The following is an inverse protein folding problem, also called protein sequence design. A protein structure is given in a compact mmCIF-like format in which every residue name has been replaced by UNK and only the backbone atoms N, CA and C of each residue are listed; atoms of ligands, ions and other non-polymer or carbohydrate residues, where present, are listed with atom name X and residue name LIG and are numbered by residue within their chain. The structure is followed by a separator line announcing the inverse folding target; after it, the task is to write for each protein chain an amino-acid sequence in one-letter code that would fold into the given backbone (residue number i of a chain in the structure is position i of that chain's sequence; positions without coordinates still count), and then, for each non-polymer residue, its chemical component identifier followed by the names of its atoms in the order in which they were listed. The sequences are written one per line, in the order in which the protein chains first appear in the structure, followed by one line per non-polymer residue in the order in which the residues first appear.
data_IF_330265847092
#
_entry.id   IF_330265847092
#
_cell.length_a   1.000
_cell.length_b   1.000
_cell.length_c   1.000
_cell.angle_alpha   90.00
_cell.angle_beta   90.00
_cell.angle_gamma   90.00
#
_symmetry.space_group_name_H-M   'P 1'
#
loop_
_entity.id
_entity.type
_entity.pdbx_description
1 polymer ?
#
# COMPACT_ATOMS: atom_id res chain seq x y z
N UNK A 1 1.84 -0.35 16.57
CA UNK A 1 1.98 1.47 15.98
C UNK A 1 2.00 1.81 15.01
N UNK A 2 1.83 3.00 15.01
CA UNK A 2 1.64 3.61 13.36
C UNK A 2 3.17 4.41 13.21
N UNK A 3 3.59 3.59 12.24
CA UNK A 3 4.54 4.66 11.81
C UNK A 3 4.52 4.75 10.65
N UNK A 4 5.15 6.13 10.19
CA UNK A 4 5.02 6.53 8.72
C UNK A 4 6.38 7.43 8.47
N UNK A 5 6.22 7.51 6.92
CA UNK A 5 7.15 8.48 6.04
C UNK A 5 6.82 9.62 6.31
N UNK A 6 7.22 10.97 6.43
CA UNK A 6 6.73 12.09 5.96
C UNK A 6 7.88 13.09 5.10
N UNK A 7 7.94 14.40 5.10
CA UNK A 7 8.30 15.96 4.69
C UNK A 7 7.73 16.53 5.81
N UNK A 8 8.84 16.96 6.18
CA UNK A 8 8.69 17.97 7.06
C UNK A 8 9.50 19.79 7.23
N UNK A 9 8.85 20.22 6.35
CA UNK A 9 10.11 21.68 6.66
C UNK A 9 10.97 21.32 5.25
N UNK A 10 10.49 20.59 4.36
CA UNK A 10 11.78 20.64 2.99
C UNK A 10 12.32 18.90 3.64
N UNK A 11 12.40 18.46 4.73
CA UNK A 11 13.50 17.55 4.89
C UNK A 11 12.31 16.21 5.17
N UNK A 12 12.95 15.04 4.60
CA UNK A 12 12.20 13.53 4.75
C UNK A 12 12.66 13.68 6.32
N UNK A 13 11.65 12.91 7.06
CA UNK A 13 11.72 11.97 8.22
C UNK A 13 10.50 10.98 8.15
N UNK A 14 10.72 10.10 9.16
CA UNK A 14 10.35 9.15 9.20
C UNK A 14 9.85 9.22 11.00
N UNK A 15 8.68 8.76 11.82
CA UNK A 15 8.49 8.85 13.01
C UNK A 15 6.99 7.67 13.06
N UNK A 16 6.76 7.54 14.56
CA UNK A 16 5.61 7.30 15.13
C UNK A 16 4.45 8.06 15.65
N UNK A 17 3.27 7.87 15.09
CA UNK A 17 2.40 8.81 15.00
C UNK A 17 1.30 8.14 16.17
N UNK A 18 1.19 9.16 17.28
CA UNK A 18 0.58 8.64 18.43
C UNK A 18 -0.65 9.87 18.60
N UNK A 19 -1.52 9.37 18.37
CA UNK A 19 -2.75 10.51 18.48
C UNK A 19 -2.54 11.39 17.36
N UNK A 20 -3.07 12.58 17.65
CA UNK A 20 -2.44 14.03 16.61
C UNK A 20 -0.88 14.29 16.72
N UNK A 21 -0.27 13.79 17.06
CA UNK A 21 1.40 14.33 17.20
C UNK A 21 2.10 12.91 16.52
N UNK A 22 3.77 13.17 16.23
CA UNK A 22 4.41 12.40 15.66
C UNK A 22 6.15 12.37 16.40
N UNK A 23 6.20 11.40 16.68
CA UNK A 23 7.09 11.33 17.70
C UNK A 23 8.26 10.80 16.49
N UNK A 24 9.54 11.96 16.49
CA UNK A 24 10.64 11.89 15.44
C UNK A 24 11.76 10.83 15.53
N UNK A 25 11.27 9.96 14.76
CA UNK A 25 12.66 8.84 14.82
C UNK A 25 13.62 8.99 14.01
N UNK A 26 13.67 10.25 12.98
CA UNK A 26 14.73 10.85 11.87
C UNK A 26 16.13 11.20 13.12
N UNK A 27 15.27 12.02 14.20
CA UNK A 27 16.48 12.34 15.08
C UNK A 27 16.89 11.41 16.27
N UNK A 28 16.14 10.86 16.42
CA UNK A 28 16.57 9.41 17.35
C UNK A 28 17.38 8.43 16.78
N UNK A 29 17.42 8.51 15.35
CA UNK A 29 18.58 7.30 14.76
C UNK A 29 19.24 7.88 13.65
N UNK A 30 19.81 9.11 14.03
CA UNK A 30 20.67 10.27 13.38
C UNK A 30 21.75 9.85 13.02
N UNK A 31 22.36 9.56 12.29
CA UNK A 31 23.71 8.99 11.52
C UNK A 31 23.76 7.33 11.95
N UNK A 32 22.52 6.73 12.32
CA UNK A 32 22.29 4.91 12.03
C UNK A 32 21.42 4.57 11.13
N UNK A 33 20.18 5.73 10.46
CA UNK A 33 19.25 5.13 9.81
C UNK A 33 18.63 6.43 9.41
N UNK A 34 18.57 6.36 7.94
CA UNK A 34 17.90 7.32 7.16
C UNK A 34 16.35 7.40 6.50
N UNK A 35 15.92 5.80 7.08
CA UNK A 35 14.50 5.56 6.53
C UNK A 35 13.82 4.88 7.09
N UNK A 36 12.42 4.90 7.58
CA UNK A 36 11.70 3.52 8.21
C UNK A 36 12.11 2.37 7.67
N UNK A 37 12.70 2.06 6.40
CA UNK A 37 13.18 0.63 5.67
C UNK A 37 14.62 0.68 6.36
N UNK A 38 15.36 1.74 6.56
CA UNK A 38 16.73 1.03 7.38
C UNK A 38 16.43 1.01 8.66
N UNK A 39 15.59 1.40 9.69
CA UNK A 39 15.02 1.20 10.88
C UNK A 39 14.89 -0.44 10.90
N UNK A 40 13.69 -0.54 10.05
CA UNK A 40 13.23 -1.86 10.24
C UNK A 40 14.31 -3.44 9.92
N UNK A 41 15.36 -2.76 8.86
CA UNK A 41 16.49 -3.81 8.58
C UNK A 41 17.78 -3.73 10.00
N UNK A 42 17.78 -2.45 10.35
CA UNK A 42 18.86 -3.23 11.27
C UNK A 42 18.63 -2.66 12.55
N UNK A 43 17.54 -2.41 13.55
CA UNK A 43 17.20 -2.80 14.37
C UNK A 43 15.76 -2.98 14.88
N UNK A 44 14.50 -3.88 13.57
CA UNK A 44 13.50 -4.29 13.81
C UNK A 44 12.18 -3.63 14.57
N UNK A 45 11.34 -3.59 14.90
CA UNK A 45 9.87 -3.38 15.76
C UNK A 45 9.86 -3.40 16.99
N UNK A 46 10.89 -4.10 17.62
CA UNK A 46 11.62 -4.10 19.25
C UNK A 46 12.10 -2.63 19.65
N UNK A 47 13.04 -1.88 19.02
CA UNK A 47 13.81 -0.93 19.04
C UNK A 47 12.48 0.32 19.04
N UNK A 48 11.66 0.03 18.32
CA UNK A 48 10.60 0.78 17.97
C UNK A 48 9.35 1.30 19.07
N UNK A 49 9.51 0.34 19.54
CA UNK A 49 8.32 -0.28 20.61
C UNK A 49 8.62 0.36 21.91
N UNK A 50 9.81 0.56 21.98
CA UNK A 50 10.91 1.18 23.25
C UNK A 50 10.24 2.70 23.61
N UNK A 51 10.08 3.11 21.96
CA UNK A 51 10.10 4.83 21.76
C UNK A 51 8.35 4.94 21.87
N UNK A 52 7.95 4.06 21.30
CA UNK A 52 6.20 4.34 21.43
C UNK A 52 5.74 5.03 22.35
N UNK A 53 6.27 5.18 23.58
CA UNK A 53 5.70 5.76 24.78
C UNK A 53 6.18 7.45 24.76
N UNK A 54 6.96 7.35 24.34
CA UNK A 54 8.04 8.70 24.06
C UNK A 54 6.32 10.24 23.70
N UNK A 55 6.67 11.34 24.36
CA UNK A 55 6.00 12.37 24.10
C UNK A 55 6.61 12.71 22.63
N UNK A 56 5.15 12.96 21.91
CA UNK A 56 5.64 13.82 20.24
C UNK A 56 6.33 14.88 20.23
N UNK A 57 6.94 14.95 19.51
CA UNK A 57 7.60 16.12 19.05
C UNK A 57 7.18 17.34 18.11
N UNK A 58 5.90 16.99 17.66
CA UNK A 58 5.32 18.08 16.50
C UNK A 58 4.13 17.47 16.24
N UNK A 59 2.91 17.65 15.48
CA UNK A 59 1.91 18.08 15.15
C UNK A 59 1.99 16.89 13.76
N UNK A 60 0.59 16.27 13.32
CA UNK A 60 0.72 15.48 12.46
C UNK A 60 0.33 16.53 11.31
N UNK A 61 -0.26 17.54 11.79
CA UNK A 61 -0.62 18.54 11.01
C UNK A 61 0.80 19.50 10.21
N UNK A 62 1.86 18.97 10.88
CA UNK A 62 3.18 19.75 10.69
C UNK A 62 3.86 19.16 9.52
N UNK A 63 3.21 17.82 8.84
CA UNK A 63 4.34 17.02 8.59
C UNK A 63 2.66 16.61 7.15
N UNK A 64 3.80 16.54 5.80
CA UNK A 64 3.21 15.81 4.34
C UNK A 64 3.57 14.34 4.38
N UNK A 65 2.76 13.50 4.33
CA UNK A 65 2.85 11.97 4.49
C UNK A 65 3.79 11.76 3.18
N UNK A 66 4.62 11.21 2.98
CA UNK A 66 5.56 10.25 2.16
C UNK A 66 4.78 8.83 2.00
N UNK A 67 5.04 8.24 0.92
CA UNK A 67 4.72 6.54 0.76
C UNK A 67 5.49 5.96 1.93
N UNK A 68 4.84 5.05 2.48
CA UNK A 68 5.17 4.53 4.05
C UNK A 68 6.31 4.28 3.61
N UNK A 69 7.13 3.46 2.45
CA UNK A 69 8.31 3.20 2.14
C UNK A 69 8.85 3.97 0.74
N UNK A 70 9.12 4.84 1.01
CA UNK A 70 9.36 5.79 0.11
C UNK A 70 10.67 5.24 -1.29
N UNK A 71 11.34 4.39 -0.24
CA UNK A 71 13.06 3.46 -0.72
C UNK A 71 12.67 2.22 -1.08
N UNK A 72 11.66 1.41 -0.91
CA UNK A 72 10.72 0.29 -1.03
C UNK A 72 12.22 -0.68 -2.25
N UNK A 73 12.64 -1.32 -1.83
CA UNK A 73 13.33 -1.72 -3.31
C UNK A 73 12.65 -3.08 -3.97
N UNK A 74 11.25 -3.74 -3.57
CA UNK A 74 10.34 -4.15 -4.48
C UNK A 74 8.80 -4.12 -3.71
N UNK A 75 8.48 -3.50 -5.03
CA UNK A 75 6.66 -2.95 -4.54
C UNK A 75 6.31 -4.14 -5.87
N UNK A 76 5.67 -5.33 -5.12
CA UNK A 76 5.05 -6.49 -6.22
C UNK A 76 3.67 -6.35 -5.55
N UNK A 77 3.16 -6.65 -6.93
CA UNK A 77 1.73 -6.27 -6.90
C UNK A 77 0.94 -7.81 -7.38
N UNK A 78 -0.27 -8.12 -6.64
CA UNK A 78 -1.24 -9.25 -6.95
C UNK A 78 -2.39 -8.47 -7.83
N UNK A 79 -2.56 -9.13 -9.47
CA UNK A 79 -3.43 -9.12 -9.73
C UNK A 79 -4.21 -9.77 -9.39
N UNK A 80 -5.68 -10.13 -9.78
CA UNK A 80 -6.69 -11.05 -9.93
C UNK A 80 -6.54 -11.83 -9.15
N UNK A 81 -6.60 -11.58 -7.71
CA UNK A 81 -6.39 -12.13 -6.18
C UNK A 81 -8.30 -11.83 -5.35
N UNK A 82 -9.11 -11.98 -5.86
CA UNK A 82 -10.51 -11.70 -5.14
C UNK A 82 -11.39 -12.35 -6.49
N UNK A 83 -12.25 -13.33 -5.73
CA UNK A 83 -13.16 -14.12 -6.17
C UNK A 83 -14.52 -12.98 -7.12
N UNK A 84 -15.58 -11.90 -6.07
CA UNK A 84 -15.94 -11.15 -6.73
C UNK A 84 -15.28 -10.46 -8.16
N UNK A 85 -14.07 -9.83 -7.89
CA UNK A 85 -13.55 -8.93 -9.16
C UNK A 85 -13.09 -10.28 -10.24
N UNK A 86 -12.66 -11.02 -10.31
CA UNK A 86 -12.36 -12.33 -11.30
C UNK A 86 -13.97 -12.98 -11.68
N UNK A 87 -14.55 -12.67 -11.05
CA UNK A 87 -15.96 -12.53 -11.80
C UNK A 87 -16.51 -11.54 -12.71
N UNK A 88 -16.26 -10.11 -12.04
CA UNK A 88 -16.80 -9.13 -12.98
C UNK A 88 -16.08 -8.62 -13.93
N UNK A 89 -14.06 -9.30 -13.85
CA UNK A 89 -13.57 -9.26 -14.84
C UNK A 89 -13.83 -10.27 -16.04
N UNK A 90 -14.77 -11.23 -15.97
CA UNK A 90 -15.04 -12.32 -17.18
C UNK A 90 -13.59 -12.89 -16.99
N UNK A 91 -12.92 -13.66 -15.77
CA UNK A 91 -11.93 -14.22 -15.50
C UNK A 91 -12.38 -15.83 -14.98
N UNK A 92 -11.09 -16.61 -15.14
CA UNK A 92 -10.84 -17.55 -14.45
C UNK A 92 -10.06 -17.30 -13.09
N UNK A 93 -10.20 -18.39 -12.15
CA UNK A 93 -9.46 -18.18 -10.92
C UNK A 93 -8.26 -18.32 -11.61
N UNK A 94 -6.94 -18.07 -11.21
CA UNK A 94 -5.26 -17.93 -11.42
C UNK A 94 -4.95 -19.52 -10.62
N UNK A 95 -4.45 -20.14 -11.21
CA UNK A 95 -3.70 -21.39 -10.68
C UNK A 95 -2.39 -20.93 -9.77
N UNK A 96 -1.96 -19.89 -10.00
CA UNK A 96 -0.55 -19.17 -8.86
C UNK A 96 -1.00 -17.67 -8.69
N UNK A 97 -0.34 -17.21 -8.16
CA UNK A 97 -0.51 -15.55 -8.19
C UNK A 97 0.07 -14.83 -9.49
N UNK A 98 -0.61 -13.76 -10.30
CA UNK A 98 -0.39 -13.25 -11.35
C UNK A 98 0.60 -12.09 -10.62
N UNK A 99 1.64 -11.85 -10.75
CA UNK A 99 2.28 -10.55 -10.20
C UNK A 99 2.72 -9.28 -10.91
N UNK A 100 2.77 -8.40 -11.15
CA UNK A 100 3.34 -7.48 -11.90
C UNK A 100 4.16 -6.21 -10.23
N UNK A 101 4.73 -5.22 -11.20
CA UNK A 101 5.40 -4.60 -10.07
C UNK A 101 5.57 -3.03 -10.25
N UNK A 102 5.33 -2.28 -9.46
CA UNK A 102 5.08 -1.08 -9.68
C UNK A 102 6.46 -0.43 -9.28
N UNK A 103 7.48 0.83 -10.05
CA UNK A 103 7.79 1.68 -9.13
C UNK A 103 8.00 2.75 -8.38
N UNK A 104 8.81 3.21 -7.68
CA UNK A 104 8.53 3.77 -6.74
C UNK A 104 8.04 5.48 -7.11
N UNK A 105 8.65 6.13 -8.21
CA UNK A 105 7.76 7.46 -8.74
C UNK A 105 6.40 7.53 -9.25
N UNK A 106 5.79 6.34 -9.11
CA UNK A 106 4.65 5.96 -9.33
C UNK A 106 3.48 5.83 -8.32
N UNK A 107 4.37 5.96 -7.05
CA UNK A 107 3.24 6.31 -5.76
C UNK A 107 3.63 7.61 -5.30
N UNK A 108 2.36 7.75 -4.78
CA UNK A 108 1.91 9.00 -3.62
C UNK A 108 1.84 8.46 -2.11
N UNK A 109 2.26 9.69 -1.13
CA UNK A 109 1.28 9.53 -0.02
C UNK A 109 0.42 9.99 0.17
N UNK A 110 -0.20 9.88 1.37
CA UNK A 110 -1.61 10.63 1.88
C UNK A 110 -1.57 11.95 1.61
N UNK A 111 -2.92 12.16 1.07
CA UNK A 111 -3.00 13.79 0.94
C UNK A 111 -2.22 14.27 -0.25
N UNK A 112 -1.16 13.37 -0.60
CA UNK A 112 -0.99 13.58 -2.29
C UNK A 112 -1.73 13.85 -3.28
N UNK A 113 -1.38 14.96 -4.18
CA UNK A 113 -2.62 14.33 -5.38
C UNK A 113 -2.24 13.11 -6.39
N UNK A 114 -3.04 12.56 -6.40
CA UNK A 114 -2.77 11.26 -8.13
C UNK A 114 -3.09 12.19 -9.41
N UNK A 115 -2.11 11.89 -9.56
CA UNK A 115 -2.05 12.52 -11.09
C UNK A 115 -2.53 12.07 -12.54
N UNK A 116 -4.14 12.21 -12.77
CA UNK A 116 -4.62 11.52 -14.21
C UNK A 116 -4.11 11.67 -15.17
N UNK A 117 -3.31 11.00 -15.83
CA UNK A 117 -2.70 10.95 -17.48
C UNK A 117 -3.45 11.65 -17.83
N UNK A 118 -2.60 12.99 -19.00
CA UNK A 118 -3.43 13.58 -20.09
C UNK A 118 -3.42 12.29 -20.96
N UNK A 119 -2.73 11.16 -21.23
CA UNK A 119 -2.66 9.72 -22.11
C UNK A 119 -3.84 9.29 -22.44
N UNK A 120 -4.78 9.25 -21.36
CA UNK A 120 -5.58 8.24 -21.21
C UNK A 120 -7.34 9.20 -20.14
N UNK A 121 -7.98 8.49 -20.74
CA UNK A 121 -9.69 9.03 -20.13
C UNK A 121 -9.84 7.75 -18.78
N UNK A 122 -8.75 6.68 -19.05
CA UNK A 122 -8.98 5.34 -18.55
C UNK A 122 -8.49 5.42 -16.88
N UNK A 123 -8.42 6.36 -15.98
CA UNK A 123 -7.84 6.09 -15.24
C UNK A 123 -8.42 5.63 -13.88
N UNK A 124 -8.51 4.72 -13.36
CA UNK A 124 -9.15 3.48 -12.59
C UNK A 124 -8.38 3.37 -11.46
N UNK A 125 -9.81 3.51 -9.94
CA UNK A 125 -8.87 3.33 -8.52
C UNK A 125 -9.16 1.36 -8.18
N UNK A 126 -8.14 1.52 -7.45
CA UNK A 126 -7.72 -0.17 -7.13
C UNK A 126 -7.30 0.02 -5.52
N UNK A 127 -8.46 -0.11 -4.67
CA UNK A 127 -8.02 -0.38 -3.08
C UNK A 127 -7.92 -1.57 -2.92
N UNK A 128 -6.76 -1.78 -1.91
CA UNK A 128 -5.62 -3.02 -1.79
C UNK A 128 -5.07 -2.99 -0.58
N UNK A 129 -5.01 -3.95 0.00
CA UNK A 129 -4.17 -4.37 1.41
C UNK A 129 -2.62 -4.11 0.83
N UNK A 130 -1.98 -3.33 1.26
CA UNK A 130 -0.01 -3.74 1.69
C UNK A 130 0.30 -3.85 2.50
N UNK A 131 0.92 -5.09 2.46
CA UNK A 131 1.77 -6.08 3.51
C UNK A 131 3.56 -5.60 3.59
N UNK A 132 3.92 -5.11 4.19
CA UNK A 132 5.09 -4.60 4.32
C UNK A 132 6.35 -5.86 5.13
N UNK A 133 7.20 -6.50 4.43
CA UNK A 133 7.78 -7.26 5.06
C UNK A 133 9.04 -6.50 6.32
N UNK A 134 9.48 -7.02 7.54
CA UNK A 134 9.96 -6.80 8.44
C UNK A 134 11.30 -7.53 8.52
N UNK A 135 11.17 -8.79 7.82
CA UNK A 135 12.48 -9.85 8.05
C UNK A 135 12.99 -9.67 7.16
N UNK A 136 14.37 -10.70 6.90
CA UNK A 136 14.48 -11.35 5.50
C UNK A 136 14.11 -12.67 5.20
N UNK A 137 13.61 -12.79 4.11
CA UNK A 137 12.73 -13.84 4.01
C UNK A 137 12.89 -14.66 2.85
N UNK A 138 13.40 -16.06 2.51
CA UNK A 138 13.84 -16.63 1.49
C UNK A 138 13.11 -18.06 1.66
N UNK A 139 12.37 -18.98 0.41
CA UNK A 139 11.59 -19.77 0.85
C UNK A 139 11.13 -20.36 2.15
N UNK A 140 10.45 -19.07 2.41
CA UNK A 140 9.26 -18.86 3.70
C UNK A 140 8.36 -20.34 3.77
N UNK A 141 8.04 -20.87 4.31
CA UNK A 141 6.88 -21.53 4.56
C UNK A 141 5.51 -20.80 4.99
N UNK A 142 4.31 -21.44 4.36
CA UNK A 142 3.19 -20.84 4.44
C UNK A 142 2.52 -20.39 6.09
N UNK A 143 3.23 -21.34 6.83
CA UNK A 143 2.76 -21.25 8.51
C UNK A 143 3.38 -20.28 9.08
N UNK A 144 4.72 -20.32 8.39
CA UNK A 144 5.69 -19.28 9.66
C UNK A 144 5.45 -17.85 8.30
N UNK A 145 4.97 -17.49 7.25
CA UNK A 145 4.55 -16.43 6.83
C UNK A 145 4.85 -15.02 7.27
N UNK A 146 3.57 -15.15 8.23
CA UNK A 146 3.21 -14.38 9.19
C UNK A 146 4.55 -13.43 10.39
N UNK A 147 5.48 -14.11 10.33
CA UNK A 147 7.06 -14.14 11.15
C UNK A 147 7.58 -13.13 10.70
N UNK A 148 7.31 -12.65 9.28
CA UNK A 148 8.22 -11.74 8.57
C UNK A 148 7.67 -10.75 8.28
N UNK A 149 6.40 -10.43 8.45
CA UNK A 149 5.65 -8.91 8.76
C UNK A 149 6.28 -8.27 9.36
N UNK A 150 6.29 -7.04 8.64
CA UNK A 150 6.42 -5.77 10.12
C UNK A 150 5.01 -5.21 10.30
N UNK A 151 3.91 -4.95 9.17
CA UNK A 151 2.78 -4.52 9.47
C UNK A 151 2.35 -3.95 8.00
N UNK A 152 1.02 -3.76 8.20
CA UNK A 152 -0.11 -3.34 7.36
C UNK A 152 -0.35 -1.66 6.93
N UNK A 153 -0.70 -1.58 5.63
CA UNK A 153 -1.33 -0.08 5.37
C UNK A 153 -2.36 -0.49 3.91
N UNK A 154 -3.08 1.02 3.70
CA UNK A 154 -3.49 1.04 2.72
C UNK A 154 -2.65 1.59 1.68
N UNK A 155 -3.60 0.87 0.34
CA UNK A 155 -2.45 1.04 -0.64
C UNK A 155 -3.71 1.22 -2.37
N UNK A 156 -3.77 2.61 -2.75
CA UNK A 156 -4.35 2.38 -4.15
C UNK A 156 -3.27 2.05 -5.36
N UNK A 157 -4.15 1.18 -6.07
CA UNK A 157 -3.58 0.66 -7.25
C UNK A 157 -4.05 1.13 -8.38
N UNK A 158 -3.37 2.17 -8.67
CA UNK A 158 -4.63 3.10 -9.39
C UNK A 158 -4.16 2.79 -10.92
N UNK A 159 -5.09 2.77 -12.07
CA UNK A 159 -4.51 2.16 -13.25
C UNK A 159 -5.17 2.59 -13.86
N UNK A 160 -4.13 2.99 -15.72
CA UNK A 160 -4.86 3.36 -16.47
C UNK A 160 -4.54 2.58 -17.66
N UNK A 161 -6.22 1.82 -17.61
CA UNK A 161 -6.53 0.49 -18.26
C UNK A 161 -6.47 0.43 -19.47
N UNK A 162 -6.66 1.00 -20.67
CA UNK A 162 -6.17 1.02 -21.85
C UNK A 162 -4.72 0.53 -22.26
N UNK A 163 -4.06 1.50 -21.36
CA UNK A 163 -2.65 1.14 -21.47
C UNK A 163 -1.96 -0.27 -20.45
N UNK A 164 -2.92 -0.35 -19.74
CA UNK A 164 -2.79 -2.13 -18.98
C UNK A 164 -3.00 -3.20 -19.78
N UNK A 165 -4.10 -2.73 -20.82
CA UNK A 165 -4.39 -3.48 -21.87
C UNK A 165 -3.19 -3.93 -23.18
N UNK A 166 -2.90 -2.95 -23.46
CA UNK A 166 -1.46 -2.79 -24.70
C UNK A 166 -0.36 -4.15 -24.46
N UNK A 167 -0.48 -5.01 -23.80
CA UNK A 167 0.41 -6.70 -23.91
C UNK A 167 -0.16 -7.18 -22.24
N UNK A 168 0.38 -8.28 -22.38
CA UNK A 168 0.17 -9.28 -21.09
C UNK A 168 0.56 -8.92 -19.73
N UNK A 169 1.83 -7.71 -19.84
CA UNK A 169 2.35 -7.15 -18.90
C UNK A 169 1.20 -5.78 -18.59
N UNK A 170 1.43 -5.88 -17.07
CA UNK A 170 0.58 -4.75 -16.80
C UNK A 170 1.24 -3.42 -16.41
N UNK A 171 2.79 -3.85 -16.56
CA UNK A 171 3.40 -2.47 -16.39
C UNK A 171 2.79 -1.07 -16.86
N UNK A 172 3.01 -0.74 -18.03
CA UNK A 172 2.58 0.28 -18.74
C UNK A 172 1.36 0.73 -17.95
N UNK A 173 0.16 0.20 -17.74
CA UNK A 173 -0.78 0.70 -16.71
C UNK A 173 -1.25 0.92 -15.49
N UNK A 174 -0.07 0.52 -14.93
CA UNK A 174 0.28 0.65 -13.08
C UNK A 174 1.47 1.54 -13.16
N UNK A 175 2.52 2.17 -13.88
CA UNK A 175 3.39 3.47 -13.27
C UNK A 175 3.63 4.38 -14.40
N UNK A 176 2.44 5.12 -14.61
CA UNK A 176 2.40 6.18 -15.08
C UNK A 176 2.86 7.27 -13.24
N UNK A 177 3.37 8.20 -13.87
CA UNK A 177 4.22 9.05 -12.81
C UNK A 177 2.79 9.50 -11.66
N UNK A 178 3.05 9.46 -10.43
CA UNK A 178 2.00 9.68 -9.17
C UNK A 178 0.95 8.81 -9.66
N UNK A 179 0.50 7.77 -9.50
CA UNK A 179 -0.69 6.99 -10.37
C UNK A 179 -1.42 6.20 -9.28
N UNK A 180 -0.53 5.98 -8.40
CA UNK A 180 -0.72 4.89 -6.94
C UNK A 180 -1.00 6.00 -5.43
N UNK A 181 -0.74 5.13 -4.89
CA UNK A 181 -0.93 5.69 -3.06
C UNK A 181 -0.69 5.18 -2.42
N UNK A 182 0.31 5.18 -1.45
CA UNK A 182 0.77 3.93 -0.69
C UNK A 182 0.75 4.98 1.49
N UNK A 183 -0.12 5.12 2.26
CA UNK A 183 -0.16 5.46 2.92
C UNK A 183 -1.77 4.76 3.85
N UNK A 184 -2.14 5.76 5.02
CA UNK A 184 -0.85 7.27 5.83
C UNK A 184 0.44 6.53 6.14
N UNK A 185 -0.27 5.29 7.42
CA UNK A 185 1.44 4.44 8.07
C UNK A 185 1.26 3.34 7.96
N UNK A 186 2.21 2.35 8.28
CA UNK A 186 2.01 1.43 8.76
C UNK A 186 1.41 1.20 10.11
N UNK A 187 0.16 0.06 9.85
CA UNK A 187 0.30 -0.23 11.27
C UNK A 187 0.74 -1.98 11.69
N UNK A 188 1.54 -1.97 12.75
CA UNK A 188 2.01 -3.05 13.15
C UNK A 188 1.50 -4.26 13.18
N UNK A 189 2.36 -5.55 13.56
CA UNK A 189 1.46 -6.76 13.50
C UNK A 189 0.94 -7.30 14.89
N UNK A 190 1.18 -6.65 15.92
CA UNK A 190 0.71 -6.63 17.28
C UNK A 190 -0.53 -5.88 17.32
N UNK A 191 -0.77 -4.55 16.70
CA UNK A 191 -2.12 -4.34 16.40
C UNK A 191 -3.28 -4.91 15.50
N UNK A 192 -2.66 -5.87 14.52
CA UNK A 192 -3.55 -6.58 13.43
C UNK A 192 -2.49 -8.03 13.43
N UNK A 193 -2.55 -8.87 14.24
CA UNK A 193 -2.43 -10.04 14.26
C UNK A 193 -2.60 -10.97 13.14
N UNK A 194 -4.44 -11.21 12.51
CA UNK A 194 -4.62 -11.67 11.50
C UNK A 194 -5.27 -10.20 10.60
N UNK A 195 -4.90 -10.49 9.45
CA UNK A 195 -5.24 -9.68 8.71
C UNK A 195 -6.38 -10.24 7.88
N UNK A 196 -6.73 -11.32 7.57
CA UNK A 196 -8.06 -11.47 7.28
C UNK A 196 -9.79 -11.34 8.16
N UNK A 197 -9.27 -10.25 9.35
CA UNK A 197 -10.23 -9.93 10.10
C UNK A 197 -10.67 -8.87 9.02
N UNK A 198 -9.61 -7.85 8.77
CA UNK A 198 -9.61 -6.76 8.25
C UNK A 198 -11.19 -6.43 6.60
N UNK A 199 -11.54 -5.57 7.17
CA UNK A 199 -12.52 -4.85 5.96
C UNK A 199 -12.11 -3.88 5.06
N UNK A 200 -12.38 -3.71 3.90
CA UNK A 200 -11.92 -2.90 2.96
C UNK A 200 -12.55 -2.36 2.32
N UNK A 201 -12.51 -0.66 2.41
CA UNK A 201 -13.86 0.12 1.70
C UNK A 201 -13.10 0.87 0.78
N UNK A 202 -13.55 1.49 -0.57
CA UNK A 202 -12.89 2.15 -1.53
C UNK A 202 -14.12 2.93 -1.78
N UNK A 203 -13.56 4.84 -1.75
CA UNK A 203 -14.85 5.54 -2.02
C UNK A 203 -13.86 6.26 -3.54
N UNK A 204 -14.80 7.08 -4.11
CA UNK A 204 -14.84 7.82 -4.93
C UNK A 204 -16.09 8.95 -4.72
N UNK A 205 -15.66 10.39 -4.36
CA UNK A 205 -16.45 11.32 -3.96
C UNK A 205 -17.32 11.10 -2.55
N UNK A 206 -16.96 10.30 -1.64
CA UNK A 206 -17.67 9.75 -1.05
C UNK A 206 -18.49 8.63 -1.14
N UNK A 207 -19.02 8.39 -2.10
CA UNK A 207 -19.49 6.79 -2.83
C UNK A 207 -18.69 6.00 -2.17
N UNK A 208 -19.38 4.82 -1.97
CA UNK A 208 -18.45 3.74 -1.83
C UNK A 208 -18.50 2.89 -3.24
N UNK A 209 -17.50 2.48 -3.72
CA UNK A 209 -17.49 1.56 -4.55
C UNK A 209 -16.99 0.44 -4.82
N UNK A 210 -15.73 0.06 -3.85
CA UNK A 210 -16.04 -1.36 -3.14
C UNK A 210 -15.80 -1.58 -1.83
N UNK A 211 -16.21 -2.71 -1.56
CA UNK A 211 -16.41 -3.19 -0.43
C UNK A 211 -16.20 -4.57 0.21
N UNK A 212 -15.02 -5.08 0.71
CA UNK A 212 -14.76 -6.79 0.82
C UNK A 212 -14.13 -7.10 2.23
N UNK A 213 -14.07 -7.93 2.49
CA UNK A 213 -13.47 -8.40 3.80
C UNK A 213 -11.99 -8.97 3.14
N UNK A 214 -10.97 -8.72 3.74
CA UNK A 214 -9.46 -9.18 3.22
C UNK A 214 -9.40 -10.43 3.41
N UNK A 215 -10.27 -11.16 3.87
CA UNK A 215 -10.23 -12.78 4.25
C UNK A 215 -10.67 -13.60 2.21
N UNK A 216 -11.62 -12.52 1.99
CA UNK A 216 -11.81 -13.40 0.44
C UNK A 216 -10.76 -13.03 -0.79
N UNK A 217 -9.32 -12.94 -0.34
CA UNK A 217 -8.45 -12.99 -0.73
C UNK A 217 -8.36 -14.46 -1.37
N UNK A 218 -8.05 -15.09 -2.99
CA UNK A 218 -7.78 -16.01 -3.48
C UNK A 218 -6.03 -16.48 -2.88
N UNK A 219 -5.51 -15.72 -2.60
CA UNK A 219 -4.10 -16.24 -2.34
C UNK A 219 -4.03 -15.23 -1.16
N UNK A 220 -4.18 -15.92 0.20
CA UNK A 220 -3.92 -15.33 1.56
C UNK A 220 -2.64 -14.72 1.83
N UNK A 221 -2.43 -14.02 2.46
CA UNK A 221 -0.85 -12.91 2.93
C UNK A 221 0.00 -13.81 3.06
N UNK A 222 -0.04 -15.12 3.58
CA UNK A 222 0.70 -16.04 4.11
C UNK A 222 1.67 -16.80 2.82
N UNK A 223 -0.08 -16.86 1.72
CA UNK A 223 0.75 -17.85 0.34
C UNK A 223 1.38 -17.05 -0.16
N UNK A 224 1.44 -15.19 -0.42
CA UNK A 224 1.65 -14.82 -1.11
C UNK A 224 3.54 -14.44 -0.68
N UNK A 225 3.35 -14.02 0.64
CA UNK A 225 4.90 -14.37 1.31
C UNK A 225 5.69 -15.68 0.79
N UNK A 226 4.74 -16.94 1.24
CA UNK A 226 5.61 -17.95 0.53
C UNK A 226 6.11 -18.14 -0.95
N UNK A 227 4.90 -17.52 -1.88
CA UNK A 227 5.04 -17.66 -3.49
C UNK A 227 6.40 -17.00 -3.75
N UNK A 228 6.60 -15.73 -3.26
CA UNK A 228 7.38 -14.06 -3.62
C UNK A 228 8.57 -14.78 -3.10
N UNK A 229 8.47 -15.50 -2.02
CA UNK A 229 9.84 -15.73 -1.60
C UNK A 229 10.25 -16.67 -1.89
N UNK A 230 9.75 -17.74 -2.70
CA UNK A 230 10.68 -18.82 -3.51
C UNK A 230 11.80 -18.36 -4.86
N UNK A 231 11.24 -17.31 -5.53
CA UNK A 231 12.01 -16.58 -6.46
C UNK A 231 13.01 -15.36 -6.21
N UNK A 232 12.42 -14.31 -4.98
CA UNK A 232 13.05 -13.36 -4.46
C UNK A 232 13.22 -13.63 -3.39
N UNK A 233 14.28 -12.92 -2.98
CA UNK A 233 14.57 -12.69 -1.56
C UNK A 233 14.07 -11.21 -1.18
N UNK A 234 13.24 -11.59 -0.44
CA UNK A 234 12.41 -10.85 0.50
C UNK A 234 12.89 -10.18 1.41
N UNK A 235 13.22 -8.33 1.65
CA UNK A 235 14.20 -7.75 2.55
C UNK A 235 13.08 -6.64 3.15
N UNK A 236 13.16 -6.39 4.52
CA UNK A 236 12.83 -5.58 5.19
C UNK A 236 12.68 -4.35 4.38
N UNK A 237 11.13 -3.76 4.50
CA UNK A 237 10.32 -2.68 3.81
C UNK A 237 10.47 -2.81 2.31
N UNK A 238 10.59 -4.44 1.94
CA UNK A 238 9.74 -4.54 0.41
C UNK A 238 8.61 -4.94 0.89
N UNK A 239 7.74 -4.74 -0.19
CA UNK A 239 6.08 -4.66 -0.19
C UNK A 239 5.08 -5.63 -0.95
N UNK A 240 4.13 -5.97 -0.22
CA UNK A 240 3.42 -6.78 -1.30
C UNK A 240 2.20 -6.79 -1.20
N UNK A 241 1.29 -5.61 -2.42
CA UNK A 241 0.03 -5.48 -2.59
C UNK A 241 -0.42 -6.09 -3.19
N UNK A 242 -1.82 -6.82 -2.10
CA UNK A 242 -2.45 -8.14 -2.10
C UNK A 242 -3.39 -8.02 -3.34
N UNK A 243 -4.26 -7.14 -4.21
CA UNK A 243 -5.08 -7.19 -4.98
C UNK A 243 -6.12 -6.45 -4.51
N UNK A 244 -7.12 -6.10 -5.55
CA UNK A 244 -8.48 -5.45 -5.31
C UNK A 244 -9.83 -6.16 -5.32
N UNK A 245 -10.83 -6.22 -4.52
CA UNK A 245 -11.94 -6.79 -4.84
C UNK A 245 -12.73 -5.94 -5.79
N UNK A 246 -14.07 -6.88 -6.22
CA UNK A 246 -14.83 -5.93 -7.19
C UNK A 246 -15.24 -4.66 -7.40
N UNK A 247 -15.25 -4.30 -8.08
CA UNK A 247 -16.28 -2.98 -8.00
C UNK A 247 -15.44 -1.66 -8.26
N UNK A 248 -14.56 -1.76 -9.03
CA UNK A 248 -13.48 -1.59 -9.79
C UNK A 248 -13.92 -0.29 -11.06
N UNK A 249 -14.18 1.15 -11.40
CA UNK A 249 -14.56 1.87 -12.30
C UNK A 249 -14.67 1.27 -13.33
N UNK A 250 -13.86 0.15 -14.36
CA UNK A 250 -13.48 -0.56 -15.64
C UNK A 250 -14.89 -1.33 -15.82
N UNK A 251 -15.34 -1.93 -14.37
CA UNK A 251 -16.46 -3.39 -14.25
C UNK A 251 -17.70 -2.53 -14.45
N UNK A 252 -17.99 -1.03 -14.21
CA UNK A 252 -19.20 -0.65 -13.94
C UNK A 252 -19.80 -0.43 -15.17
N UNK A 253 -21.24 -0.26 -15.13
CA UNK A 253 -22.33 -0.34 -16.65
C UNK A 253 -22.59 0.88 -15.90
N UNK A 254 -22.60 2.37 -17.07
CA UNK A 254 -21.63 2.75 -17.44
C UNK A 254 -19.76 2.88 -16.58
N UNK A 255 -18.95 2.67 -17.06
CA UNK A 255 -17.85 2.58 -16.95
C UNK A 255 -17.66 4.20 -15.67
N UNK A 256 -16.56 4.15 -14.73
CA UNK A 256 -15.92 5.29 -13.83
C UNK A 256 -14.89 5.32 -13.96
N UNK A 257 -14.35 6.56 -14.39
CA UNK A 257 -13.05 6.99 -14.35
C UNK A 257 -12.86 8.00 -13.03
N UNK A 258 -11.48 8.02 -12.32
CA UNK A 258 -10.97 9.20 -11.57
C UNK A 258 -10.87 10.54 -12.62
N UNK A 259 -11.11 11.06 -12.35
CA UNK A 259 -10.89 12.98 -13.11
C UNK A 259 -9.94 13.41 -12.40
N UNK A 260 -9.73 15.25 -12.30
CA UNK A 260 -9.08 16.10 -12.46
C UNK A 260 -10.29 16.85 -11.26
N UNK A 261 -9.97 16.79 -9.77
CA UNK A 261 -11.47 17.46 -9.37
C UNK A 261 -11.99 16.48 -8.06
N UNK A 262 -11.76 14.98 -8.03
CA UNK A 262 -12.02 14.00 -7.69
C UNK A 262 -11.17 13.64 -6.16
N UNK A 263 -11.64 12.87 -5.64
CA UNK A 263 -11.28 12.80 -4.00
C UNK A 263 -11.42 10.75 -4.21
N UNK A 264 -10.27 10.31 -4.06
CA UNK A 264 -10.36 8.76 -3.58
C UNK A 264 -9.86 8.49 -2.41
N UNK A 265 -10.74 7.29 -1.49
CA UNK A 265 -10.21 7.00 -0.29
C UNK A 265 -10.32 5.50 -0.47
N UNK A 266 -9.44 5.22 0.40
CA UNK A 266 -9.37 3.82 0.55
C UNK A 266 -8.70 3.46 2.08
N UNK A 267 -10.00 2.93 2.67
CA UNK A 267 -9.94 2.58 3.67
C UNK A 267 -9.80 1.27 4.43
N UNK A 268 -8.94 0.91 5.73
CA UNK A 268 -9.11 -0.49 5.73
C UNK A 268 -9.00 -0.62 7.04
N UNK A 269 -10.14 -1.12 7.77
CA UNK A 269 -10.55 -1.25 9.22
C UNK A 269 -8.93 -1.44 10.15
N UNK A 270 -9.01 -1.15 11.39
CA UNK A 270 -7.61 -0.92 12.09
C UNK A 270 -6.64 -0.38 11.64
N UNK A 271 -6.65 -0.10 10.22
CA UNK A 271 -5.03 0.47 10.20
C UNK A 271 -5.38 2.36 9.48
N UNK A 272 -6.92 2.84 8.55
CA UNK A 272 -6.72 4.12 8.57
C UNK A 272 -7.31 4.14 7.35
N UNK A 273 -7.74 5.86 6.98
CA UNK A 273 -8.21 6.19 5.44
C UNK A 273 -6.93 6.83 4.93
N UNK A 274 -6.81 5.76 3.78
CA UNK A 274 -5.51 6.87 2.42
C UNK A 274 -6.61 7.44 1.66
N UNK A 275 -5.94 9.30 1.66
CA UNK A 275 -7.00 10.03 1.07
C UNK A 275 -6.25 10.91 -0.16
N UNK A 276 -6.72 10.60 -1.48
CA UNK A 276 -6.33 11.24 -2.40
C UNK A 276 -6.87 12.15 -3.02
N UNK A 277 -6.29 13.43 -3.40
CA UNK A 277 -7.36 14.59 -4.70
C UNK A 277 -6.69 13.99 -5.78
N UNK A 278 -7.37 13.94 -6.56
CA UNK A 278 -7.32 13.73 -8.42
C UNK A 278 -6.88 15.44 -9.11
N UNK A 279 -5.48 15.21 -9.55
CA UNK A 279 -5.14 16.44 -10.30
C UNK A 279 -4.87 16.22 -11.56
N UNK A 280 -4.66 16.82 -12.59
CA UNK A 280 -4.09 16.94 -13.74
C UNK A 280 -3.03 16.74 -13.77
N UNK A 281 -2.54 15.69 -15.08
CA UNK A 281 -1.13 15.23 -14.98
C UNK A 281 0.07 15.81 -15.88
#
# INVERSE_FOLDING_TARGET
MRLASFERKGRPGFGIVVGDGVVDMAARFAGKANSLREVLASFGLKELERLAGSAPDFGVDEIAFAPVIPDAAKLLCVGINYMPHIKEMGRERPERPVLFVRFGDSIVGHGQPLLAPRESEQFDYEGELAVVIGKRARRVSRERALDYVAGYSCFNDGSVRDYQRHSPQFTPGKNFHASGAFGPWLVTTDEIPDPRKLQLTTRLNGAVMQHESVGELCFDVPQLIAYCSTFAQLEPGDVIVTGTPGGVGAGRKPPVWMKPGDVVEVEISGIGTLGNPVAAG
#
